data_IF_531666874511
#
_entry.id   IF_531666874511
#
_cell.length_a   1.000
_cell.length_b   1.000
_cell.length_c   1.000
_cell.angle_alpha   90.00
_cell.angle_beta   90.00
_cell.angle_gamma   90.00
#
_symmetry.space_group_name_H-M   'P 1'
#
loop_
_entity.id
_entity.type
_entity.pdbx_description
1 polymer ?
#
# COMPACT_ATOMS: atom_id res chain seq x y z
N UNK A 1 -19.36 -15.15 1.45
CA UNK A 1 -20.46 -14.46 2.53
C UNK A 1 -18.95 -14.57 4.09
N UNK A 2 -18.29 -15.38 4.30
CA UNK A 2 -17.88 -15.82 5.55
C UNK A 2 -16.58 -14.91 5.36
N UNK A 3 -15.63 -14.37 4.53
CA UNK A 3 -14.59 -13.32 4.49
C UNK A 3 -14.75 -12.36 4.71
N UNK A 4 -16.14 -12.05 3.86
CA UNK A 4 -16.03 -10.51 4.07
C UNK A 4 -16.94 -10.29 5.84
N UNK A 5 -17.52 -11.02 6.35
CA UNK A 5 -18.11 -10.50 7.86
C UNK A 5 -16.57 -10.46 8.65
N UNK A 6 -15.90 -11.30 8.42
CA UNK A 6 -14.87 -11.29 9.31
C UNK A 6 -13.28 -9.71 8.57
N UNK A 7 -13.71 -9.29 7.28
CA UNK A 7 -12.68 -8.37 6.91
C UNK A 7 -13.91 -6.76 7.85
N UNK A 8 -14.59 -7.02 7.57
CA UNK A 8 -15.53 -6.21 8.08
C UNK A 8 -15.43 -5.95 9.69
N UNK A 9 -15.12 -6.68 10.59
CA UNK A 9 -14.56 -6.85 11.75
C UNK A 9 -13.57 -6.39 11.80
N UNK A 10 -12.47 -6.61 10.96
CA UNK A 10 -11.34 -6.32 10.96
C UNK A 10 -11.57 -4.68 11.19
N UNK A 11 -11.89 -4.04 9.54
CA UNK A 11 -11.77 -2.58 9.66
C UNK A 11 -12.11 -1.91 10.45
N UNK A 12 -13.25 -2.62 11.17
CA UNK A 12 -14.22 -1.44 12.16
C UNK A 12 -13.56 -1.46 13.77
N UNK A 13 -12.50 -2.08 13.91
CA UNK A 13 -11.43 -2.39 14.84
C UNK A 13 -10.34 -1.75 14.35
N UNK A 14 -9.57 -1.63 13.23
CA UNK A 14 -8.63 -0.62 13.05
C UNK A 14 -8.99 0.64 12.94
N UNK A 15 -9.74 0.99 12.22
CA UNK A 15 -10.20 2.00 12.09
C UNK A 15 -10.56 2.87 13.22
N UNK A 16 -11.27 2.29 14.16
CA UNK A 16 -11.71 2.79 16.05
C UNK A 16 -10.18 2.82 16.17
N UNK A 17 -9.14 2.59 16.03
CA UNK A 17 -7.89 2.38 16.53
C UNK A 17 -6.86 3.76 16.16
N UNK A 18 -7.72 4.67 15.21
CA UNK A 18 -7.02 5.36 13.98
C UNK A 18 -6.20 5.55 13.30
N UNK A 19 -6.10 4.08 13.47
CA UNK A 19 -5.30 3.05 11.77
C UNK A 19 -6.02 3.71 10.30
N UNK A 20 -5.12 3.96 9.21
CA UNK A 20 -5.61 4.01 8.13
C UNK A 20 -5.36 2.60 7.46
N UNK A 21 -6.46 2.00 6.60
CA UNK A 21 -6.76 0.64 6.10
C UNK A 21 -6.19 0.59 4.68
N UNK A 22 -5.22 0.16 4.21
CA UNK A 22 -5.36 0.36 2.49
C UNK A 22 -5.89 -1.27 2.11
N UNK A 23 -6.73 -1.09 1.22
CA UNK A 23 -7.38 -1.83 0.72
C UNK A 23 -7.23 -1.95 -0.67
N UNK A 24 -6.68 -3.04 -1.38
CA UNK A 24 -6.45 -3.72 -3.03
C UNK A 24 -7.87 -4.11 -3.27
N UNK A 25 -8.10 -3.21 -4.62
CA UNK A 25 -9.77 -3.92 -5.47
C UNK A 25 -8.95 -4.44 -6.09
N UNK A 26 -8.61 -5.84 -5.96
CA UNK A 26 -8.32 -7.16 -6.92
C UNK A 26 -6.64 -6.47 -8.44
N UNK A 27 -5.50 -6.85 -7.34
CA UNK A 27 -4.23 -6.15 -8.06
C UNK A 27 -4.31 -6.21 -9.63
N UNK A 28 -4.93 -7.42 -10.30
CA UNK A 28 -4.48 -8.58 -11.31
C UNK A 28 -5.96 -7.62 -12.17
N UNK A 29 -7.16 -7.23 -12.13
CA UNK A 29 -8.10 -6.56 -12.81
C UNK A 29 -9.13 -8.23 -13.29
N UNK A 30 -8.57 -9.14 -12.91
CA UNK A 30 -9.12 -9.97 -13.81
C UNK A 30 -10.65 -10.80 -13.68
N UNK A 31 -11.28 -10.06 -12.25
CA UNK A 31 -12.23 -10.16 -12.28
C UNK A 31 -12.93 -8.77 -11.45
N UNK A 32 -13.16 -8.07 -11.95
CA UNK A 32 -14.30 -6.69 -11.52
C UNK A 32 -14.99 -7.42 -10.60
N UNK A 33 -14.84 -6.61 -9.22
CA UNK A 33 -15.83 -6.97 -8.30
C UNK A 33 -15.77 -5.82 -7.08
N UNK A 34 -16.94 -5.76 -6.96
CA UNK A 34 -17.21 -4.39 -6.64
C UNK A 34 -17.28 -4.48 -5.18
N UNK A 35 -15.63 -4.60 -4.53
CA UNK A 35 -15.23 -4.71 -3.29
C UNK A 35 -15.79 -3.69 -2.83
N UNK A 36 -15.95 -2.09 -3.16
CA UNK A 36 -16.04 -0.71 -2.41
C UNK A 36 -17.68 -0.98 -2.02
N UNK A 37 -18.74 -1.65 -3.21
CA UNK A 37 -19.74 -1.57 -2.91
C UNK A 37 -19.99 -2.87 -1.63
N UNK A 38 -19.41 -3.52 -0.82
CA UNK A 38 -19.46 -4.16 0.12
C UNK A 38 -19.01 -3.35 1.06
N UNK A 39 -17.90 -2.62 0.94
CA UNK A 39 -17.10 -2.00 2.00
C UNK A 39 -17.49 -0.41 2.63
N UNK A 40 -18.53 0.07 1.35
CA UNK A 40 -19.12 1.14 1.56
C UNK A 40 -20.75 1.24 1.65
N UNK A 41 -21.35 0.37 0.99
CA UNK A 41 -22.90 -0.13 1.74
C UNK A 41 -23.15 -0.93 2.86
N UNK A 42 -22.47 -1.87 3.39
CA UNK A 42 -22.81 -2.48 4.03
C UNK A 42 -21.93 -2.85 5.44
N UNK A 43 -21.42 -1.34 5.49
CA UNK A 43 -20.50 -1.18 7.41
C UNK A 43 -21.63 -0.34 8.07
N UNK A 44 -21.52 -1.17 9.24
CA UNK A 44 -22.35 -0.64 10.23
C UNK A 44 -21.36 1.35 10.26
N UNK A 45 -21.94 1.90 11.31
CA UNK A 45 -21.95 3.29 11.64
C UNK A 45 -20.23 3.12 12.87
N UNK A 46 -20.11 2.02 12.89
CA UNK A 46 -18.70 1.87 13.56
C UNK A 46 -17.37 1.87 12.76
N UNK A 47 -17.24 2.03 11.46
CA UNK A 47 -16.48 1.90 10.43
C UNK A 47 -16.07 3.25 9.96
N UNK A 48 -15.07 4.43 10.23
CA UNK A 48 -14.66 5.41 9.51
C UNK A 48 -14.26 5.34 7.97
N UNK A 49 -15.03 5.34 7.12
CA UNK A 49 -14.41 5.38 5.74
C UNK A 49 -13.24 6.16 5.49
N UNK A 50 -13.33 7.13 6.06
CA UNK A 50 -12.22 8.36 5.95
C UNK A 50 -10.96 7.74 6.25
N UNK A 51 -10.45 6.56 6.90
CA UNK A 51 -9.46 5.89 7.32
C UNK A 51 -9.47 4.80 6.34
N UNK A 52 -10.08 4.25 5.62
CA UNK A 52 -10.05 3.41 4.66
C UNK A 52 -9.17 4.34 3.21
N UNK A 53 -8.15 3.76 2.59
CA UNK A 53 -7.78 3.98 1.66
C UNK A 53 -7.55 3.03 0.01
N UNK A 54 -8.98 2.81 -0.59
CA UNK A 54 -8.80 1.92 -1.76
C UNK A 54 -7.58 1.70 -2.15
N UNK A 55 -7.10 0.92 -3.01
CA UNK A 55 -5.78 0.97 -4.24
C UNK A 55 -6.90 0.44 -5.21
N UNK A 56 -6.41 1.12 -6.51
CA UNK A 56 -7.15 1.00 -7.83
C UNK A 56 -6.05 0.85 -8.51
N UNK A 57 -6.23 -0.15 -9.81
CA UNK A 57 -5.63 0.04 -10.76
C UNK A 57 -5.70 -0.23 -11.93
N UNK A 58 -4.57 0.34 -12.97
CA UNK A 58 -4.59 0.56 -14.44
C UNK A 58 -4.89 -0.65 -15.04
N UNK A 59 -5.11 -1.93 -14.34
CA UNK A 59 -5.55 -3.33 -14.78
C UNK A 59 -7.14 -3.48 -15.04
N UNK A 60 -8.04 -2.62 -14.51
CA UNK A 60 -9.61 -2.70 -15.16
C UNK A 60 -9.77 -1.77 -16.49
N UNK A 61 -11.14 -2.00 -16.81
CA UNK A 61 -11.95 -1.03 -17.96
C UNK A 61 -11.74 0.21 -17.31
N UNK A 62 -11.77 1.52 -18.51
CA UNK A 62 -11.73 2.78 -17.67
C UNK A 62 -13.29 2.98 -17.26
N UNK A 63 -13.95 2.67 -17.85
CA UNK A 63 -15.64 2.66 -17.20
C UNK A 63 -15.43 2.38 -15.77
N UNK A 64 -15.32 0.84 -15.69
CA UNK A 64 -14.81 0.56 -14.21
C UNK A 64 -14.00 1.34 -13.25
N UNK A 65 -12.74 2.13 -13.52
CA UNK A 65 -11.75 2.79 -12.51
C UNK A 65 -12.91 4.25 -12.49
N UNK A 66 -13.87 4.62 -13.40
CA UNK A 66 -14.50 6.14 -13.27
C UNK A 66 -15.56 5.63 -12.57
N UNK A 67 -16.00 4.75 -12.47
CA UNK A 67 -17.18 4.20 -11.63
C UNK A 67 -16.47 3.87 -10.23
N UNK A 68 -15.77 2.98 -9.91
CA UNK A 68 -14.88 3.16 -9.03
C UNK A 68 -14.53 4.26 -7.85
N UNK A 69 -14.31 5.01 -8.43
CA UNK A 69 -12.97 6.26 -8.20
C UNK A 69 -14.72 7.32 -7.79
N UNK A 70 -15.58 7.24 -8.30
CA UNK A 70 -16.96 8.35 -8.14
C UNK A 70 -17.73 7.54 -6.88
N UNK A 71 -17.66 6.05 -6.86
CA UNK A 71 -18.32 5.41 -5.60
C UNK A 71 -17.49 5.35 -4.34
N UNK A 72 -16.21 5.48 -4.16
CA UNK A 72 -15.63 6.05 -3.64
C UNK A 72 -15.52 6.98 -3.03
N UNK A 73 -15.85 8.55 -3.85
CA UNK A 73 -16.11 9.71 -3.20
C UNK A 73 -17.48 10.06 -2.54
N UNK A 74 -18.39 9.19 -3.61
CA UNK A 74 -20.31 8.90 -2.73
C UNK A 74 -20.46 8.60 -1.63
N UNK A 75 -19.05 7.41 -1.31
CA UNK A 75 -19.42 6.88 0.27
C UNK A 75 -18.67 7.38 1.17
N UNK A 76 -18.03 8.54 0.81
CA UNK A 76 -17.02 9.37 1.61
C UNK A 76 -15.77 8.66 2.22
N UNK A 77 -14.91 7.91 1.09
CA UNK A 77 -13.71 7.77 1.48
C UNK A 77 -12.85 9.38 0.82
N UNK A 78 -12.33 9.43 1.55
CA UNK A 78 -11.32 10.95 1.04
C UNK A 78 -10.20 10.46 0.47
N UNK A 79 -9.72 9.13 0.58
CA UNK A 79 -8.45 9.08 -0.49
C UNK A 79 -8.59 7.81 -1.31
N UNK A 80 -8.08 7.74 -2.62
CA UNK A 80 -7.67 6.49 -3.43
C UNK A 80 -6.74 6.29 -4.11
N UNK A 81 -5.57 5.52 -3.57
CA UNK A 81 -4.33 5.20 -4.32
C UNK A 81 -4.64 4.41 -5.84
N UNK A 82 -4.06 5.03 -6.88
CA UNK A 82 -4.02 4.06 -7.86
C UNK A 82 -2.59 4.07 -8.50
N UNK A 83 -2.77 2.83 -9.54
CA UNK A 83 -1.77 2.56 -9.52
C UNK A 83 -1.43 1.54 -11.16
N UNK A 84 -0.86 1.28 -11.75
CA UNK A 84 -0.22 0.95 -13.13
C UNK A 84 -0.79 -0.39 -12.47
N UNK A 85 -0.38 -1.02 -12.13
CA UNK A 85 -0.45 -2.42 -11.79
C UNK A 85 0.58 -3.74 -12.15
N UNK A 86 0.62 -4.81 -12.82
CA UNK A 86 1.74 -5.51 -13.49
C UNK A 86 1.37 -5.16 -15.10
N UNK A 87 2.63 -4.92 -15.80
CA UNK A 87 2.42 -5.52 -17.31
C UNK A 87 2.84 -6.71 -17.99
N UNK A 88 3.05 -7.64 -16.97
CA UNK A 88 3.37 -8.88 -17.51
C UNK A 88 2.03 -10.01 -17.40
N UNK A 89 1.26 -9.79 -16.24
CA UNK A 89 0.25 -10.26 -16.42
C UNK A 89 -1.22 -9.86 -17.13
N UNK A 90 -1.87 -10.63 -17.68
CA UNK A 90 -2.90 -10.29 -18.38
C UNK A 90 -4.27 -9.53 -17.29
N UNK A 91 -4.92 -9.11 -17.58
CA UNK A 91 -5.81 -8.19 -18.65
C UNK A 91 -4.42 -7.24 -18.86
N UNK A 92 -4.48 -6.38 -20.24
CA UNK A 92 -3.50 -4.99 -20.84
C UNK A 92 -4.07 -4.07 -19.15
N UNK A 93 -3.45 -2.93 -19.54
CA UNK A 93 -3.46 -2.14 -18.52
C UNK A 93 -4.89 -1.11 -19.57
N UNK A 94 -5.72 -0.21 -19.07
CA UNK A 94 -6.63 0.53 -19.72
C UNK A 94 -6.17 1.73 -20.02
N UNK A 95 -5.21 2.34 -19.30
CA UNK A 95 -3.98 3.32 -19.61
C UNK A 95 -2.57 2.90 -19.34
N UNK A 96 -1.67 3.53 -19.86
CA UNK A 96 -0.28 3.24 -19.92
C UNK A 96 0.30 3.16 -18.55
N UNK A 97 0.11 4.35 -17.73
CA UNK A 97 0.66 4.76 -16.49
C UNK A 97 -0.55 5.12 -15.30
N UNK A 98 -0.27 4.76 -13.97
CA UNK A 98 -1.09 5.45 -12.91
C UNK A 98 -1.53 6.52 -13.06
N UNK A 99 -0.11 7.89 -13.16
CA UNK A 99 -0.42 8.92 -13.64
C UNK A 99 -1.65 9.51 -14.73
N UNK A 100 -1.30 8.71 -15.64
CA UNK A 100 -2.45 9.35 -17.32
C UNK A 100 -4.12 8.72 -16.22
N UNK A 101 -4.43 7.54 -15.42
CA UNK A 101 -5.64 7.45 -14.91
C UNK A 101 -5.59 8.52 -13.89
N UNK A 102 -4.63 9.09 -13.04
CA UNK A 102 -5.06 10.05 -12.17
C UNK A 102 -5.45 11.25 -12.73
N UNK A 103 -4.84 11.51 -14.07
CA UNK A 103 -5.02 12.77 -14.49
C UNK A 103 -6.73 12.53 -14.81
N UNK A 104 -6.93 11.60 -15.34
CA UNK A 104 -8.72 11.63 -15.74
C UNK A 104 -9.51 11.47 -14.55
N UNK A 105 -9.15 10.85 -13.45
CA UNK A 105 -9.92 10.78 -12.13
C UNK A 105 -9.89 12.56 -11.42
N UNK A 106 -8.75 12.96 -11.45
CA UNK A 106 -8.82 14.20 -11.07
C UNK A 106 -10.10 15.14 -11.43
N UNK A 107 -10.32 14.83 -12.72
CA UNK A 107 -11.45 15.83 -13.02
C UNK A 107 -12.84 16.00 -12.96
N UNK A 108 -12.70 14.64 -12.21
CA UNK A 108 -13.96 13.61 -11.91
C UNK A 108 -14.36 13.49 -10.44
N UNK A 109 -13.29 13.61 -10.02
CA UNK A 109 -13.58 13.17 -8.57
C UNK A 109 -13.33 14.11 -6.87
N UNK A 110 -12.60 15.22 -7.65
CA UNK A 110 -12.30 16.48 -6.89
C UNK A 110 -13.48 16.30 -5.46
N UNK A 111 -13.33 16.04 -4.07
CA UNK A 111 -11.96 16.75 -3.42
C UNK A 111 -11.21 15.34 -3.67
N UNK A 112 -11.52 13.93 -3.70
CA UNK A 112 -10.36 12.85 -3.35
C UNK A 112 -9.37 12.88 -3.42
N UNK A 113 -8.16 12.65 -2.31
CA UNK A 113 -6.85 13.00 -2.37
C UNK A 113 -6.17 11.54 -3.17
N UNK A 114 -5.82 12.05 -4.00
CA UNK A 114 -5.32 10.63 -4.84
C UNK A 114 -3.60 10.20 -5.01
N UNK A 115 -3.61 8.82 -4.76
CA UNK A 115 -2.07 8.91 -3.77
C UNK A 115 -1.15 8.47 -5.44
N UNK A 116 -0.12 7.87 -5.27
CA UNK A 116 0.84 7.36 -6.38
C UNK A 116 1.48 6.40 -5.72
N UNK A 117 2.54 5.79 -6.70
CA UNK A 117 3.79 4.63 -6.19
C UNK A 117 5.10 4.76 -6.57
N UNK A 118 5.68 4.61 -5.71
CA UNK A 118 7.40 5.31 -5.49
C UNK A 118 8.38 3.73 -4.87
N UNK A 119 9.31 3.38 -5.53
CA UNK A 119 10.11 2.27 -5.59
C UNK A 119 11.35 2.66 -4.81
N UNK A 120 11.58 2.68 -4.10
CA UNK A 120 12.67 2.90 -3.37
C UNK A 120 14.02 2.24 -3.82
N UNK A 121 13.91 0.78 -4.15
CA UNK A 121 14.83 0.10 -4.77
C UNK A 121 15.34 0.55 -6.13
N UNK A 122 14.89 1.69 -6.69
CA UNK A 122 15.37 2.25 -8.23
C UNK A 122 15.88 3.38 -7.65
N UNK A 123 16.08 3.94 -9.11
CA UNK A 123 16.70 4.95 -8.73
C UNK A 123 15.77 6.25 -8.51
N UNK A 124 16.97 6.72 -7.40
CA UNK A 124 15.78 7.94 -6.63
C UNK A 124 16.01 8.84 -6.80
N UNK A 125 16.38 9.62 -8.37
CA UNK A 125 16.21 10.84 -8.90
C UNK A 125 15.23 10.54 -9.67
N UNK A 126 14.87 9.75 -10.51
CA UNK A 126 13.51 9.11 -11.27
C UNK A 126 12.27 8.90 -10.45
N UNK A 127 12.56 8.00 -8.97
CA UNK A 127 11.57 8.05 -8.70
C UNK A 127 10.48 9.03 -8.05
N UNK A 128 11.29 10.43 -7.42
CA UNK A 128 11.09 11.43 -6.78
C UNK A 128 10.53 12.11 -8.22
N UNK A 129 11.00 11.80 -9.24
CA UNK A 129 10.88 12.83 -10.15
C UNK A 129 9.28 12.33 -10.66
N UNK A 130 8.57 10.95 -10.71
CA UNK A 130 7.72 10.59 -11.15
C UNK A 130 6.75 11.28 -9.79
N UNK A 131 6.88 11.67 -8.66
CA UNK A 131 5.88 12.33 -7.60
C UNK A 131 5.71 13.92 -7.81
N UNK A 132 7.45 14.46 -8.24
CA UNK A 132 6.94 16.03 -8.11
C UNK A 132 6.74 16.32 -9.59
N UNK A 133 6.61 15.66 -10.36
CA UNK A 133 6.04 16.31 -11.64
C UNK A 133 5.07 16.90 -11.32
N UNK A 134 4.89 17.76 -12.69
CA UNK A 134 3.61 18.77 -12.53
C UNK A 134 2.68 17.96 -13.23
N UNK A 135 2.89 17.12 -13.78
CA UNK A 135 1.51 15.86 -14.19
C UNK A 135 2.01 14.62 -13.86
N UNK A 136 2.07 14.55 -12.25
CA UNK A 136 2.16 13.63 -11.63
C UNK A 136 0.71 13.23 -10.91
N UNK A 137 -0.45 14.19 -10.78
CA UNK A 137 -1.37 14.49 -10.39
C UNK A 137 -1.79 13.54 -8.70
N UNK A 138 -0.84 13.74 -8.30
CA UNK A 138 -0.55 13.11 -6.90
C UNK A 138 -0.65 13.80 -5.22
N UNK A 139 -1.32 13.77 -4.24
CA UNK A 139 -1.03 14.09 -3.30
C UNK A 139 -0.22 13.47 -2.25
N UNK A 140 -0.25 12.15 -2.28
CA UNK A 140 0.80 11.39 -1.59
C UNK A 140 1.27 10.14 -2.16
N UNK A 141 2.27 9.22 -1.73
CA UNK A 141 2.61 8.06 -2.17
C UNK A 141 2.78 7.14 -2.04
N UNK A 142 2.61 5.43 -1.42
CA UNK A 142 2.78 4.56 -1.11
C UNK A 142 4.13 3.99 -1.67
N UNK A 143 5.40 3.52 -0.66
CA UNK A 143 6.46 3.18 -1.41
C UNK A 143 6.30 1.05 -2.01
N UNK A 144 7.11 0.70 -2.54
CA UNK A 144 7.31 -1.02 -2.75
C UNK A 144 7.65 -0.98 -0.86
N UNK A 145 7.51 -2.18 -0.87
CA UNK A 145 8.10 -3.22 0.35
C UNK A 145 9.25 -2.44 0.50
N UNK A 146 9.86 -2.00 1.95
CA UNK A 146 11.50 -2.28 2.22
C UNK A 146 11.11 -2.68 3.69
N UNK A 147 12.44 -2.81 3.71
CA UNK A 147 12.57 -3.33 5.34
C UNK A 147 14.12 -2.57 5.84
N UNK A 148 14.17 -2.83 7.36
CA UNK A 148 15.78 -2.95 7.93
C UNK A 148 17.41 -3.03 6.67
N UNK A 149 16.87 -4.30 6.31
CA UNK A 149 17.60 -5.05 4.76
C UNK A 149 18.36 -3.74 3.93
N UNK A 150 17.09 -2.94 3.67
CA UNK A 150 17.50 -2.43 2.15
C UNK A 150 17.17 -0.75 2.82
N UNK A 151 17.81 -0.18 4.03
CA UNK A 151 17.67 1.31 4.57
C UNK A 151 18.40 2.21 4.16
N UNK A 152 19.85 1.79 3.16
CA UNK A 152 20.48 2.90 2.06
C UNK A 152 19.59 3.19 0.73
N UNK A 153 18.82 2.15 0.18
CA UNK A 153 17.61 2.60 -0.72
C UNK A 153 16.55 3.64 -0.23
N UNK A 154 16.06 3.77 1.25
CA UNK A 154 15.28 4.33 1.41
C UNK A 154 16.31 5.62 1.93
N UNK A 155 17.25 5.74 2.11
CA UNK A 155 18.00 6.93 2.69
C UNK A 155 18.05 7.42 1.85
N UNK A 156 19.06 6.67 0.31
CA UNK A 156 18.82 7.80 -0.94
C UNK A 156 17.69 8.66 -1.58
N UNK A 157 16.83 7.54 -1.60
CA UNK A 157 15.57 7.78 -1.85
C UNK A 157 14.66 8.96 -1.07
N UNK A 158 15.16 9.18 0.19
CA UNK A 158 14.77 10.12 1.02
C UNK A 158 15.72 11.84 1.00
N UNK A 159 16.76 11.36 0.55
CA UNK A 159 18.08 12.77 0.14
C UNK A 159 16.99 13.33 -0.82
N UNK A 160 17.02 12.41 -2.20
CA UNK A 160 16.55 13.34 -3.16
C UNK A 160 15.22 13.91 -2.56
N UNK A 161 14.44 13.26 -2.26
CA UNK A 161 12.87 13.42 -1.86
C UNK A 161 12.82 14.54 -1.34
N UNK A 162 14.06 15.04 0.12
CA UNK A 162 13.93 16.19 0.79
C UNK A 162 14.42 17.47 0.11
N UNK A 163 15.19 17.26 -0.98
CA UNK A 163 15.82 18.12 -1.65
C UNK A 163 14.84 18.24 -2.49
N UNK A 164 13.38 18.25 -2.86
CA UNK A 164 12.61 18.76 -3.96
C UNK A 164 11.71 19.72 -3.30
N UNK A 165 11.53 20.54 -4.24
CA UNK A 165 10.28 21.66 -3.68
C UNK A 165 9.30 20.64 -3.48
N UNK A 166 8.47 20.28 -4.48
CA UNK A 166 7.70 19.84 -4.49
C UNK A 166 7.16 17.92 -3.50
N UNK A 167 8.13 17.87 -2.52
CA UNK A 167 8.06 16.68 -1.99
C UNK A 167 6.39 16.53 -1.13
N UNK A 168 6.16 15.08 -1.83
CA UNK A 168 4.33 14.77 -1.59
C UNK A 168 5.03 13.80 -0.56
N UNK A 169 4.06 13.91 0.64
CA UNK A 169 4.47 12.42 1.97
C UNK A 169 4.32 11.25 0.87
N UNK A 170 5.04 10.38 1.58
CA UNK A 170 5.39 9.18 2.00
C UNK A 170 4.97 8.22 2.29
N UNK A 171 3.89 7.31 2.42
CA UNK A 171 3.96 5.85 3.66
C UNK A 171 4.46 4.89 3.10
N UNK A 172 5.47 4.40 4.05
CA UNK A 172 6.82 3.58 3.57
C UNK A 172 5.89 1.69 3.84
N UNK A 173 5.98 1.09 2.76
CA UNK A 173 5.43 -0.34 2.88
C UNK A 173 6.45 -1.09 3.76
N UNK A 174 5.83 -2.03 4.58
CA UNK A 174 6.88 -3.23 5.48
C UNK A 174 6.15 -4.22 4.92
N UNK A 175 6.91 -5.47 4.80
CA UNK A 175 6.16 -6.92 4.90
C UNK A 175 6.51 -7.82 5.54
N UNK A 176 5.25 -7.87 6.40
CA UNK A 176 5.27 -9.71 7.68
C UNK A 176 5.70 -10.56 7.09
N UNK A 177 6.90 -10.96 7.00
CA UNK A 177 7.04 -12.32 6.86
C UNK A 177 7.04 -13.05 7.84
N UNK A 178 6.01 -14.05 7.96
CA UNK A 178 5.64 -15.25 8.41
C UNK A 178 6.74 -16.23 9.18
N UNK A 179 7.74 -16.64 8.14
CA UNK A 179 8.73 -17.83 8.22
C UNK A 179 9.52 -17.51 7.41
N UNK A 180 10.50 -18.17 7.83
CA UNK A 180 12.04 -18.03 6.47
C UNK A 180 11.48 -19.44 5.25
N UNK A 181 9.97 -19.73 4.80
CA UNK A 181 9.99 -21.19 3.82
C UNK A 181 10.79 -20.50 2.83
N UNK A 182 11.70 -21.22 2.22
CA UNK A 182 12.35 -20.81 1.26
C UNK A 182 11.42 -20.63 0.08
N UNK A 183 10.39 -21.49 -0.56
CA UNK A 183 9.68 -21.60 -1.60
C UNK A 183 8.46 -20.34 -1.47
N UNK A 184 8.05 -19.76 -0.34
CA UNK A 184 7.27 -18.38 -0.49
C UNK A 184 8.07 -17.21 -0.83
N UNK A 185 9.60 -17.65 0.00
CA UNK A 185 10.12 -15.98 -0.30
C UNK A 185 10.76 -15.98 -1.90
N UNK A 186 10.49 -17.35 -2.50
CA UNK A 186 11.21 -17.56 -3.96
C UNK A 186 9.97 -16.73 -4.74
N UNK A 187 8.80 -17.40 -4.20
CA UNK A 187 7.89 -16.57 -4.89
C UNK A 187 7.05 -15.28 -4.72
N UNK A 188 7.69 -15.13 -3.49
CA UNK A 188 7.76 -13.52 -3.35
C UNK A 188 8.41 -12.26 -3.68
N UNK A 189 9.78 -12.98 -4.22
CA UNK A 189 10.47 -12.04 -4.85
C UNK A 189 10.36 -11.91 -6.66
N UNK A 190 9.18 -12.32 -7.04
CA UNK A 190 8.63 -12.30 -8.17
C UNK A 190 8.21 -11.21 -8.38
N UNK A 191 7.28 -10.64 -7.33
CA UNK A 191 6.78 -9.40 -7.08
C UNK A 191 7.70 -7.90 -6.69
N UNK A 192 8.47 -8.12 -5.51
CA UNK A 192 9.20 -7.20 -4.93
C UNK A 192 10.56 -7.67 -4.74
N UNK A 193 11.50 -6.86 -4.47
CA UNK A 193 12.91 -7.13 -3.46
C UNK A 193 12.74 -7.74 -2.48
N UNK A 194 12.68 -9.23 -1.95
CA UNK A 194 12.86 -10.08 -0.70
C UNK A 194 13.83 -10.18 -0.50
N UNK A 195 14.56 -9.81 0.52
CA UNK A 195 15.81 -10.38 1.38
C UNK A 195 16.30 -11.01 2.02
N UNK A 196 16.41 -12.24 1.34
CA UNK A 196 15.53 -14.03 1.59
C UNK A 196 16.58 -14.59 2.58
N UNK A 197 17.62 -14.24 2.11
CA UNK A 197 19.10 -14.60 2.67
C UNK A 197 19.03 -13.84 4.10
N UNK A 198 18.73 -12.64 4.60
CA UNK A 198 18.80 -12.19 5.79
C UNK A 198 17.84 -12.24 6.57
N UNK A 199 16.43 -12.49 6.09
CA UNK A 199 15.81 -13.12 6.31
C UNK A 199 15.56 -14.34 6.99
N UNK A 200 16.25 -15.05 6.35
CA UNK A 200 16.26 -16.80 6.77
C UNK A 200 17.13 -16.91 8.01
N UNK A 201 18.73 -15.78 7.93
CA UNK A 201 19.59 -15.96 8.91
C UNK A 201 18.91 -15.69 10.15
N UNK A 202 17.91 -14.60 10.20
CA UNK A 202 17.09 -14.04 11.64
C UNK A 202 16.19 -14.87 12.22
N UNK A 203 15.58 -15.66 11.20
CA UNK A 203 15.07 -17.18 11.89
C UNK A 203 15.25 -17.86 12.43
N UNK A 204 16.39 -18.14 11.80
CA UNK A 204 17.86 -19.11 12.79
C UNK A 204 18.27 -18.78 13.35
N UNK A 205 18.48 -17.39 13.90
CA UNK A 205 18.83 -16.80 14.81
C UNK A 205 18.02 -16.83 15.90
N UNK A 206 16.80 -17.20 16.02
CA UNK A 206 15.77 -17.58 16.32
C UNK A 206 14.55 -16.18 16.95
N UNK A 207 15.27 -15.18 15.82
CA UNK A 207 13.88 -13.94 15.75
C UNK A 207 12.50 -14.48 15.57
N UNK A 208 11.70 -13.58 16.13
CA UNK A 208 10.11 -14.08 15.96
C UNK A 208 9.65 -12.82 14.39
N UNK A 209 8.45 -13.05 13.88
CA UNK A 209 8.26 -12.38 13.02
C UNK A 209 7.77 -11.52 13.04
N UNK A 210 7.18 -11.26 14.57
CA UNK A 210 6.49 -10.05 15.18
C UNK A 210 8.25 -9.25 15.37
N UNK A 211 9.26 -9.70 16.13
CA UNK A 211 10.47 -8.80 15.89
C UNK A 211 11.08 -8.71 14.93
N UNK A 212 11.16 -9.08 14.05
CA UNK A 212 11.71 -8.73 12.64
C UNK A 212 10.89 -7.55 11.86
N UNK A 213 9.32 -7.50 11.82
CA UNK A 213 8.87 -6.63 11.51
C UNK A 213 8.67 -5.52 12.46
N UNK A 214 9.05 -5.82 13.56
CA UNK A 214 8.90 -4.27 14.54
C UNK A 214 10.20 -3.37 14.34
N UNK A 215 11.36 -4.27 14.02
CA UNK A 215 13.09 -3.77 13.89
C UNK A 215 12.88 -3.09 12.37
N UNK A 216 11.96 -3.48 11.56
CA UNK A 216 12.05 -3.02 10.03
C UNK A 216 11.18 -1.49 10.71
N UNK A 217 10.17 -1.48 11.16
CA UNK A 217 9.73 0.09 11.43
C UNK A 217 10.30 0.66 12.02
N UNK A 218 11.22 0.22 13.41
CA UNK A 218 12.51 1.20 14.34
C UNK A 218 13.08 1.51 13.54
N UNK A 219 13.97 0.71 12.75
CA UNK A 219 15.04 1.22 12.11
C UNK A 219 14.77 2.03 10.92
N UNK A 220 13.35 2.22 10.26
CA UNK A 220 12.81 2.91 9.00
C UNK A 220 12.53 4.16 9.86
N UNK A 221 12.23 4.28 10.71
CA UNK A 221 11.41 5.87 11.51
C UNK A 221 13.12 6.22 12.16
N UNK A 222 13.87 5.82 12.52
CA UNK A 222 15.11 6.16 12.73
C UNK A 222 16.08 7.05 11.59
N UNK A 223 15.87 6.49 10.40
CA UNK A 223 16.44 7.07 9.15
C UNK A 223 15.16 8.04 8.69
N UNK A 224 14.45 8.34 9.01
CA UNK A 224 12.88 9.23 9.29
C UNK A 224 11.96 8.67 8.14
N UNK A 225 11.95 7.60 8.07
CA UNK A 225 10.43 7.16 7.22
C UNK A 225 9.41 6.63 7.80
N UNK A 226 9.07 7.63 8.64
CA UNK A 226 7.55 7.76 9.81
C UNK A 226 6.90 7.05 9.69
N UNK A 227 6.29 7.09 8.30
CA UNK A 227 4.66 6.80 7.89
C UNK A 227 5.06 5.08 7.58
N UNK A 228 4.41 4.37 7.88
CA UNK A 228 4.75 3.04 7.38
C UNK A 228 3.63 2.09 7.38
N UNK A 229 3.16 1.38 6.52
CA UNK A 229 1.96 0.37 6.47
C UNK A 229 2.56 -0.77 6.33
N UNK A 230 1.92 -1.81 6.59
CA UNK A 230 2.45 -3.44 6.80
C UNK A 230 1.42 -3.99 6.13
N UNK A 231 1.92 -4.71 5.52
CA UNK A 231 1.11 -5.67 4.61
C UNK A 231 1.47 -6.97 5.28
N UNK A 232 0.67 -8.16 4.71
CA UNK A 232 0.66 -9.74 4.87
C UNK A 232 0.34 -9.99 6.50
N UNK A 233 -0.29 -8.94 7.01
CA UNK A 233 -1.05 -9.30 8.17
C UNK A 233 -2.20 -10.38 8.59
N UNK A 234 -2.95 -10.77 7.29
CA UNK A 234 -4.02 -11.58 7.41
C UNK A 234 -5.27 -11.01 7.79
N UNK A 235 -6.09 -10.86 7.66
CA UNK A 235 -7.42 -10.54 7.63
C UNK A 235 -8.19 -10.45 9.18
N UNK A 236 -8.37 -11.65 9.44
CA UNK A 236 -8.59 -12.38 10.85
C UNK A 236 -8.14 -11.47 12.46
N UNK A 237 -6.80 -11.86 11.59
CA UNK A 237 -5.68 -11.35 13.28
C UNK A 237 -5.16 -10.15 12.82
N UNK A 238 -5.44 -9.81 11.82
CA UNK A 238 -4.46 -7.99 11.65
C UNK A 238 -4.20 -7.16 13.11
N UNK A 239 -5.60 -7.03 13.25
CA UNK A 239 -5.04 -6.29 14.48
C UNK A 239 -4.62 -6.35 15.31
N UNK A 240 -4.58 -7.66 16.15
CA UNK A 240 -4.09 -8.49 17.00
C UNK A 240 -2.73 -8.72 16.67
N UNK A 241 -2.26 -8.56 15.68
CA UNK A 241 -0.90 -9.29 15.30
C UNK A 241 -0.25 -7.74 15.39
N UNK A 242 -0.45 -6.52 14.59
CA UNK A 242 -0.15 -5.36 14.29
C UNK A 242 0.25 -4.93 15.62
N UNK A 243 -0.55 -5.06 16.65
CA UNK A 243 -0.66 -4.65 18.25
C UNK A 243 0.46 -5.07 18.94
N UNK A 244 0.88 -6.58 18.73
CA UNK A 244 1.60 -7.14 18.86
C UNK A 244 3.15 -6.72 18.29
N UNK A 245 3.15 -5.85 17.33
CA UNK A 245 4.85 -5.97 16.47
C UNK A 245 4.82 -4.09 16.90
N UNK A 246 3.27 -3.30 17.16
CA UNK A 246 3.72 -2.46 17.79
C UNK A 246 4.03 -2.22 19.17
N UNK A 247 3.97 -3.33 20.13
CA UNK A 247 4.44 -3.32 21.27
C UNK A 247 5.93 -3.20 21.75
N UNK A 248 6.59 -3.74 20.22
CA UNK A 248 7.78 -4.12 20.05
C UNK A 248 8.57 -2.83 19.51
N UNK A 249 7.74 -1.88 19.01
CA UNK A 249 8.25 -0.59 18.33
C UNK A 249 8.78 0.85 18.94
#
# INVERSE_FOLDING_TARGET
MGAWIDLHHALGRLTREELFVFLTDNAVGAAEEESLAHVGGNVDESVDLRRIVPILTCKHSLDYCRTFAARALSDGFESLTVLGGDVSVPPPRCVPHGRDLREILSRQVSPLSLGGWVNPHRDAAEQVGFLVAADAHADFALSQVVSHHSLDAVERFREALSASANAKPVVYGVFYYRSANARTLSTLGEFFPVPAAEITAEFEAGASADEICARSIRRLRAVGAEKVYVSNLGERRAGRRLKRILDLV
#
